data_IF_167467528334
#
_entry.id   IF_167467528334
#
_cell.length_a   1.000
_cell.length_b   1.000
_cell.length_c   1.000
_cell.angle_alpha   90.00
_cell.angle_beta   90.00
_cell.angle_gamma   90.00
#
_symmetry.space_group_name_H-M   'P 1'
#
loop_
_entity.id
_entity.type
_entity.pdbx_description
1 polymer ?
#
# COMPACT_ATOMS: atom_id res chain seq x y z
N UNK A 1 -17.82 9.31 34.69
CA UNK A 1 -16.57 9.52 35.04
C UNK A 1 -16.09 7.52 34.27
N UNK A 2 -17.02 6.37 34.48
CA UNK A 2 -16.65 4.80 33.97
C UNK A 2 -16.60 4.81 32.04
N UNK A 3 -17.85 5.49 31.85
CA UNK A 3 -18.33 5.44 29.90
C UNK A 3 -17.43 6.18 29.32
N UNK A 4 -16.98 7.46 29.77
CA UNK A 4 -16.28 8.35 29.08
C UNK A 4 -14.29 7.62 29.40
N UNK A 5 -14.23 7.05 29.97
CA UNK A 5 -12.63 5.87 30.45
C UNK A 5 -12.87 4.98 29.43
N UNK A 6 -14.29 3.64 29.67
CA UNK A 6 -14.61 2.89 28.49
C UNK A 6 -14.43 3.43 26.81
N UNK A 7 -15.17 4.44 26.65
CA UNK A 7 -14.78 5.28 25.30
C UNK A 7 -13.75 4.87 24.56
N UNK A 8 -12.51 5.85 25.45
CA UNK A 8 -11.43 5.91 25.38
C UNK A 8 -10.38 4.98 25.90
N UNK A 9 -10.71 3.76 26.01
CA UNK A 9 -10.13 2.43 26.51
C UNK A 9 -10.34 1.75 24.38
N UNK A 10 -11.78 2.05 24.71
CA UNK A 10 -12.22 0.99 22.84
C UNK A 10 -11.29 1.76 22.04
N UNK A 11 -11.59 3.16 21.78
CA UNK A 11 -10.57 4.00 20.74
C UNK A 11 -9.13 3.65 20.64
N UNK A 12 -8.58 3.66 21.68
CA UNK A 12 -7.45 3.51 22.17
C UNK A 12 -7.27 2.06 21.34
N UNK A 13 -8.08 1.01 21.56
CA UNK A 13 -7.37 -0.51 21.20
C UNK A 13 -7.79 -0.47 19.76
N UNK A 14 -8.70 -0.12 19.84
CA UNK A 14 -9.11 0.52 17.86
C UNK A 14 -7.73 0.89 16.80
N UNK A 15 -6.84 2.06 17.51
CA UNK A 15 -6.16 2.59 16.68
C UNK A 15 -4.89 1.64 16.57
N UNK A 16 -4.67 0.57 17.16
CA UNK A 16 -3.97 -0.98 17.24
C UNK A 16 -3.99 -1.45 16.28
N UNK A 17 -4.69 -0.96 14.82
CA UNK A 17 -5.13 -1.47 13.56
C UNK A 17 -3.56 -0.54 12.40
N UNK A 18 -3.22 0.41 12.99
CA UNK A 18 -1.87 0.96 13.15
C UNK A 18 -0.64 0.03 12.52
N UNK A 19 -0.93 -0.84 13.68
CA UNK A 19 0.79 -1.63 13.66
C UNK A 19 0.45 -2.54 12.75
N UNK A 20 -0.39 -3.53 12.20
CA UNK A 20 -0.34 -4.14 10.79
C UNK A 20 -0.52 -3.41 9.76
N UNK A 21 -1.13 -2.01 9.69
CA UNK A 21 -0.93 -1.12 8.35
C UNK A 21 0.15 -0.64 7.97
N UNK A 22 1.10 -0.34 9.09
CA UNK A 22 2.71 -0.10 8.88
C UNK A 22 3.82 -1.14 8.46
N UNK A 23 3.27 -2.20 8.96
CA UNK A 23 4.29 -3.56 8.70
C UNK A 23 3.90 -3.88 7.21
N UNK A 24 2.48 -3.68 6.47
CA UNK A 24 2.19 -3.66 5.19
C UNK A 24 3.07 -2.62 4.24
N UNK A 25 2.90 -1.15 4.99
CA UNK A 25 3.27 -0.23 3.99
C UNK A 25 4.88 -0.52 4.10
N UNK A 26 5.50 -0.88 5.29
CA UNK A 26 7.45 -1.05 5.04
C UNK A 26 7.98 -2.34 4.33
N UNK A 27 7.33 -3.53 4.63
CA UNK A 27 7.24 -4.62 3.70
C UNK A 27 7.35 -4.44 2.43
N UNK A 28 6.87 -3.62 1.18
CA UNK A 28 7.38 -3.80 0.21
C UNK A 28 8.51 -2.39 -0.33
N UNK A 29 8.78 -1.89 0.85
CA UNK A 29 9.62 -0.31 0.89
C UNK A 29 11.03 -1.11 1.52
N UNK A 30 11.08 -2.20 1.79
CA UNK A 30 12.49 -2.49 3.17
C UNK A 30 14.05 -2.22 2.34
N UNK A 31 13.79 -2.85 0.80
CA UNK A 31 15.41 -2.11 0.47
C UNK A 31 15.84 -0.68 0.17
N UNK A 32 14.56 0.13 0.70
CA UNK A 32 14.19 1.71 0.51
C UNK A 32 14.15 2.56 1.58
N UNK A 33 14.38 1.82 2.81
CA UNK A 33 14.31 2.62 4.11
C UNK A 33 15.36 3.11 4.23
N UNK A 34 15.12 4.27 4.80
CA UNK A 34 16.31 5.34 4.93
C UNK A 34 16.94 5.04 6.66
N UNK A 35 16.43 4.59 7.59
CA UNK A 35 16.77 3.84 8.98
C UNK A 35 16.68 2.62 9.65
N UNK A 36 17.43 1.91 10.13
CA UNK A 36 17.57 0.54 10.15
C UNK A 36 15.91 0.10 11.47
N UNK A 37 15.92 -0.97 11.22
CA UNK A 37 14.49 -1.21 12.23
C UNK A 37 14.34 -0.76 13.40
N UNK A 38 15.72 -0.83 13.93
CA UNK A 38 15.61 -0.32 15.70
C UNK A 38 15.37 0.99 15.77
N UNK A 39 15.85 2.01 14.94
CA UNK A 39 15.70 2.99 15.08
C UNK A 39 14.10 3.95 14.50
N UNK A 40 13.32 2.96 13.59
CA UNK A 40 12.46 3.19 13.03
C UNK A 40 11.21 2.99 14.02
N UNK A 41 11.27 2.03 15.22
CA UNK A 41 10.78 1.55 15.81
C UNK A 41 10.37 2.41 16.92
N UNK A 42 10.77 3.35 17.63
CA UNK A 42 11.15 4.25 18.83
C UNK A 42 10.23 5.24 18.01
N UNK A 43 10.27 6.01 16.76
CA UNK A 43 9.25 6.58 15.81
C UNK A 43 8.28 6.50 16.12
N UNK A 44 8.11 5.18 15.42
CA UNK A 44 6.44 4.70 14.95
C UNK A 44 5.91 4.71 16.51
N UNK A 45 6.58 3.78 17.32
CA UNK A 45 5.97 4.08 19.04
C UNK A 45 5.43 5.46 19.15
N UNK A 46 5.96 6.78 18.97
CA UNK A 46 5.88 7.41 19.32
C UNK A 46 4.93 8.21 18.26
N UNK A 47 4.89 8.07 17.31
CA UNK A 47 3.69 8.41 16.28
C UNK A 47 2.03 7.33 16.43
N UNK A 48 2.19 6.05 17.05
CA UNK A 48 1.37 5.77 17.40
C UNK A 48 0.63 6.47 18.45
N UNK A 49 1.40 6.19 19.70
CA UNK A 49 0.81 7.00 21.12
C UNK A 49 0.42 8.34 20.88
N UNK A 50 1.11 8.94 19.73
CA UNK A 50 0.41 10.82 19.89
C UNK A 50 -1.20 10.10 18.96
N UNK A 51 -1.01 9.41 17.95
CA UNK A 51 -2.23 9.16 17.19
C UNK A 51 -3.28 8.88 18.26
N UNK A 52 -3.24 7.51 19.01
CA UNK A 52 -3.98 6.94 19.92
C UNK A 52 -4.74 7.88 20.62
N UNK A 53 -3.77 8.79 21.74
CA UNK A 53 -4.07 9.79 22.37
C UNK A 53 -5.07 10.97 21.94
N UNK A 54 -4.66 11.61 20.83
CA UNK A 54 -5.48 12.68 19.76
C UNK A 54 -6.85 11.82 19.61
N UNK A 55 -6.87 10.51 18.93
CA UNK A 55 -8.29 9.93 18.44
C UNK A 55 -9.11 9.81 19.79
N UNK A 56 -7.95 9.21 20.64
CA UNK A 56 -9.33 8.98 21.82
C UNK A 56 -9.91 9.61 22.63
N UNK A 57 -8.87 11.19 22.70
CA UNK A 57 -9.36 12.00 23.19
C UNK A 57 -10.19 13.14 22.49
N UNK A 58 -10.24 13.00 21.34
CA UNK A 58 -10.97 13.83 20.60
C UNK A 58 -12.09 13.46 20.20
N UNK A 59 -12.67 11.93 20.88
CA UNK A 59 -13.84 11.01 20.45
C UNK A 59 -14.32 11.29 21.95
N UNK A 60 -13.66 11.34 23.33
CA UNK A 60 -13.88 11.41 24.26
C UNK A 60 -14.12 12.36 24.87
N UNK A 61 -13.51 13.97 23.66
CA UNK A 61 -14.26 14.99 24.69
C UNK A 61 -15.36 15.53 23.54
N UNK A 62 -15.22 15.69 22.69
CA UNK A 62 -15.85 15.73 20.94
C UNK A 62 -17.45 14.96 20.29
N UNK A 63 -18.83 15.48 20.12
CA UNK A 63 -19.32 15.04 19.24
C UNK A 63 -18.94 14.57 18.31
N UNK A 64 -17.86 14.32 18.17
CA UNK A 64 -17.30 14.01 16.65
C UNK A 64 -16.92 12.34 15.70
N UNK A 65 -17.13 11.85 15.18
CA UNK A 65 -17.51 10.38 15.07
C UNK A 65 -15.77 9.79 14.86
N UNK A 66 -15.46 8.96 15.45
CA UNK A 66 -13.79 8.67 15.48
C UNK A 66 -13.21 7.87 13.89
N UNK A 67 -14.24 7.84 13.39
CA UNK A 67 -13.76 7.80 11.54
C UNK A 67 -13.26 8.96 11.40
N UNK A 68 -13.73 10.00 11.01
CA UNK A 68 -13.43 11.42 10.76
C UNK A 68 -11.93 11.91 10.91
N UNK A 69 -12.12 11.45 12.67
CA UNK A 69 -10.56 11.68 13.37
C UNK A 69 -9.67 11.39 12.78
N UNK A 70 -9.90 10.04 12.95
CA UNK A 70 -8.86 9.05 12.04
C UNK A 70 -8.41 9.08 10.62
N UNK A 71 -9.92 9.18 10.00
CA UNK A 71 -8.91 9.52 8.15
C UNK A 71 -8.15 11.52 8.34
N UNK A 72 -8.14 12.05 9.25
CA UNK A 72 -8.06 13.54 9.52
C UNK A 72 -6.30 13.09 9.33
N UNK A 73 -5.53 12.16 10.80
CA UNK A 73 -4.81 11.88 11.08
C UNK A 73 -3.96 10.90 9.83
N UNK A 74 -4.44 10.72 9.11
CA UNK A 74 -3.39 9.32 7.64
C UNK A 74 -2.41 10.79 7.31
N UNK A 75 -3.04 11.96 7.03
CA UNK A 75 -1.54 13.00 7.09
C UNK A 75 -0.51 12.82 7.54
N UNK A 76 -0.48 12.76 8.95
CA UNK A 76 0.43 13.15 9.99
C UNK A 76 1.28 11.60 9.09
N UNK A 77 0.57 10.76 9.26
CA UNK A 77 0.61 9.34 9.68
C UNK A 77 1.33 8.98 8.08
N UNK A 78 0.90 9.47 7.06
CA UNK A 78 1.74 9.57 5.55
C UNK A 78 2.93 10.26 5.79
N UNK A 79 3.39 11.25 7.11
CA UNK A 79 4.46 12.40 6.40
C UNK A 79 5.33 11.28 7.47
N UNK A 80 5.16 10.85 8.39
CA UNK A 80 5.78 10.19 9.41
C UNK A 80 6.35 8.94 8.42
N UNK A 81 5.68 8.31 7.51
CA UNK A 81 6.10 7.37 7.39
C UNK A 81 7.16 7.85 5.96
N UNK A 82 6.94 8.79 5.20
CA UNK A 82 7.44 9.31 4.44
C UNK A 82 9.15 10.05 4.81
N UNK A 83 9.28 9.83 6.01
CA UNK A 83 10.29 10.19 6.56
C UNK A 83 11.16 8.93 6.62
N UNK A 84 10.49 7.88 7.13
CA UNK A 84 11.43 6.48 7.28
C UNK A 84 11.77 5.86 6.07
N UNK A 85 10.92 6.35 4.50
CA UNK A 85 11.12 5.79 3.13
C UNK A 85 11.67 6.47 2.17
N UNK A 86 13.17 5.91 1.47
CA UNK A 86 13.32 6.72 0.53
C UNK A 86 13.51 6.58 -0.71
N UNK A 87 11.73 6.83 -1.48
CA UNK A 87 11.22 6.33 -2.08
C UNK A 87 10.48 7.45 -3.12
N UNK A 88 10.11 7.10 -4.74
CA UNK A 88 9.27 8.41 -5.26
C UNK A 88 7.74 8.18 -4.58
N UNK A 89 7.55 9.73 -3.78
CA UNK A 89 6.28 10.06 -3.25
C UNK A 89 4.75 9.78 -4.16
N UNK A 90 4.70 9.61 -5.03
CA UNK A 90 3.57 8.46 -5.42
C UNK A 90 3.55 6.68 -5.53
N UNK A 91 5.02 6.21 -5.24
CA UNK A 91 4.98 5.19 -5.11
C UNK A 91 5.09 4.79 -3.45
N UNK A 92 5.29 5.93 -2.78
CA UNK A 92 5.10 5.89 -1.15
C UNK A 92 3.52 6.28 -1.08
N UNK A 93 3.06 7.04 -1.74
CA UNK A 93 1.44 7.20 -1.72
C UNK A 93 0.68 5.88 -1.96
N UNK A 94 0.60 5.42 -2.76
CA UNK A 94 0.24 4.50 -3.16
C UNK A 94 0.13 2.82 -2.54
N UNK A 95 1.65 2.36 -2.13
CA UNK A 95 1.91 1.98 -1.01
C UNK A 95 0.42 1.95 0.51
N UNK A 96 1.25 3.04 0.93
CA UNK A 96 0.50 3.90 1.80
C UNK A 96 -1.32 3.57 2.02
N UNK A 97 -2.06 4.36 0.56
CA UNK A 97 -3.34 3.95 0.40
C UNK A 97 -3.77 2.66 0.15
N UNK A 98 -3.02 1.46 -0.38
CA UNK A 98 -2.98 0.06 -0.50
C UNK A 98 -3.51 -0.23 1.30
N UNK A 99 -2.10 -0.22 1.60
CA UNK A 99 -2.81 -0.56 2.96
C UNK A 99 -3.57 -0.14 4.05
N UNK A 100 -3.90 0.94 3.64
CA UNK A 100 -4.93 1.49 4.52
C UNK A 100 -6.41 1.16 4.16
N UNK A 101 -6.30 0.58 2.76
CA UNK A 101 -7.56 -0.20 2.32
C UNK A 101 -7.71 -1.22 2.51
N UNK A 102 -6.91 -2.17 3.21
CA UNK A 102 -7.00 -3.88 3.47
C UNK A 102 -7.01 -3.43 4.80
N UNK A 103 -6.71 -2.56 5.63
CA UNK A 103 -6.95 -2.47 7.03
C UNK A 103 -8.92 -1.88 6.98
N UNK A 104 -9.22 -1.44 5.92
CA UNK A 104 -10.61 -0.96 6.10
C UNK A 104 -11.49 -2.16 6.09
N UNK A 105 -10.88 -2.72 4.90
CA UNK A 105 -11.79 -4.22 5.14
C UNK A 105 -11.95 -5.03 6.14
N UNK A 106 -10.60 -5.01 6.78
CA UNK A 106 -10.18 -5.83 8.25
C UNK A 106 -11.29 -5.43 9.03
N UNK A 107 -11.55 -3.91 9.22
CA UNK A 107 -12.39 -3.32 10.10
C UNK A 107 -13.66 -3.64 9.85
N UNK A 108 -14.10 -3.40 8.56
CA UNK A 108 -15.80 -3.94 8.16
C UNK A 108 -15.99 -5.12 8.83
N UNK A 109 -15.22 -6.18 8.88
CA UNK A 109 -15.53 -7.16 8.40
C UNK A 109 -15.59 -7.74 10.62
N UNK A 110 -14.66 -7.08 11.15
CA UNK A 110 -14.89 -6.68 12.83
C UNK A 110 -16.08 -6.50 13.43
N UNK A 111 -16.40 -5.21 12.37
CA UNK A 111 -17.57 -4.42 12.87
C UNK A 111 -18.82 -5.83 12.30
N UNK A 112 -19.16 -6.72 11.58
CA UNK A 112 -19.74 -7.78 11.36
C UNK A 112 -19.95 -8.81 12.15
N UNK A 113 -18.84 -8.82 12.93
CA UNK A 113 -18.68 -9.68 13.75
C UNK A 113 -19.14 -9.36 15.73
N UNK A 114 -18.23 -8.00 15.51
CA UNK A 114 -18.80 -7.50 16.62
C UNK A 114 -20.35 -6.89 17.09
N UNK A 115 -21.16 -6.90 16.08
CA UNK A 115 -22.69 -6.63 15.90
C UNK A 115 -23.17 -7.63 15.85
N UNK A 116 -22.54 -8.87 15.65
CA UNK A 116 -23.76 -10.44 16.04
C UNK A 116 -23.18 -10.41 17.89
N UNK A 117 -22.61 -9.95 17.95
CA UNK A 117 -22.22 -10.09 19.58
C UNK A 117 -22.46 -9.70 20.57
N UNK A 118 -22.35 -8.15 20.27
CA UNK A 118 -23.03 -6.92 20.66
C UNK A 118 -24.21 -6.73 20.11
N UNK A 119 -25.03 -6.73 20.06
CA UNK A 119 -26.30 -6.21 18.89
C UNK A 119 -27.10 -4.98 19.51
N UNK A 120 -27.43 -5.02 20.95
CA UNK A 120 -27.61 -3.38 21.59
C UNK A 120 -26.54 -2.37 21.62
N UNK A 121 -25.78 -2.42 20.93
CA UNK A 121 -24.45 -1.39 20.59
C UNK A 121 -25.60 -0.12 19.92
N UNK A 122 -25.64 0.66 20.42
CA UNK A 122 -26.08 1.97 19.64
C UNK A 122 -25.27 2.89 19.06
N UNK A 123 -24.23 2.72 19.45
CA UNK A 123 -23.06 3.48 19.12
C UNK A 123 -21.73 2.91 17.81
N UNK A 124 -21.06 4.28 17.03
CA UNK A 124 -20.54 3.78 15.79
C UNK A 124 -19.07 3.52 16.94
N UNK A 125 -18.85 3.12 18.07
CA UNK A 125 -17.79 2.64 18.71
C UNK A 125 -17.83 1.05 19.22
N UNK A 126 -16.59 0.48 18.67
CA UNK A 126 -16.26 -0.67 19.03
C UNK A 126 -16.46 -1.16 20.83
N UNK A 127 -17.32 -2.36 20.56
CA UNK A 127 -16.69 -3.09 21.52
C UNK A 127 -14.99 -3.32 22.20
N UNK A 128 -15.07 -4.08 23.57
CA UNK A 128 -13.92 -4.10 23.72
C UNK A 128 -13.54 -5.37 22.96
N UNK A 129 -13.96 -5.94 23.38
CA UNK A 129 -13.96 -7.48 22.22
C UNK A 129 -13.83 -7.05 20.42
N UNK A 130 -14.81 -6.11 20.13
CA UNK A 130 -14.68 -6.25 18.90
C UNK A 130 -13.47 -5.03 18.18
N UNK A 131 -12.80 -4.00 19.04
CA UNK A 131 -11.61 -3.21 18.42
C UNK A 131 -10.13 -4.42 18.70
N UNK A 132 -10.45 -5.69 19.56
CA UNK A 132 -9.71 -6.94 19.72
C UNK A 132 -9.78 -7.76 18.65
N UNK A 133 -10.89 -8.54 18.15
CA UNK A 133 -11.02 -9.10 16.78
C UNK A 133 -11.00 -8.17 15.79
N UNK A 134 -10.82 -7.07 15.40
CA UNK A 134 -10.35 -5.81 14.70
C UNK A 134 -8.45 -6.11 14.36
N UNK A 135 -8.01 -6.29 15.52
CA UNK A 135 -6.76 -6.13 15.60
C UNK A 135 -6.29 -7.78 15.15
N UNK A 136 -7.11 -8.73 15.55
CA UNK A 136 -6.76 -10.00 15.57
C UNK A 136 -7.13 -10.79 13.85
N UNK A 137 -8.14 -10.39 13.24
CA UNK A 137 -8.35 -9.81 11.75
C UNK A 137 -7.41 -9.81 10.92
N UNK A 138 -6.80 -8.34 11.27
CA UNK A 138 -5.62 -7.05 10.90
C UNK A 138 -4.35 -8.34 10.80
N UNK A 139 -4.22 -8.93 12.07
CA UNK A 139 -2.94 -9.43 11.95
C UNK A 139 -2.85 -10.81 11.28
N UNK A 140 -3.83 -11.02 11.36
CA UNK A 140 -3.92 -12.81 10.67
C UNK A 140 -3.78 -12.40 8.74
N UNK A 141 -4.79 -11.12 8.29
CA UNK A 141 -4.39 -10.88 7.26
C UNK A 141 -3.23 -10.65 6.86
N UNK A 142 -2.66 -9.37 7.58
CA UNK A 142 -1.33 -8.87 7.36
C UNK A 142 0.06 -10.51 7.19
N UNK A 143 -0.20 -11.05 7.97
CA UNK A 143 0.54 -12.44 8.10
C UNK A 143 0.30 -13.19 6.89
N UNK A 144 -0.62 -13.59 6.63
CA UNK A 144 -1.14 -13.91 5.22
C UNK A 144 -0.39 -13.70 3.97
N UNK A 145 -0.67 -12.03 3.71
CA UNK A 145 0.00 -11.64 2.57
C UNK A 145 1.67 -11.14 2.83
N UNK A 146 1.87 -11.23 4.16
CA UNK A 146 3.33 -10.47 4.09
C UNK A 146 4.45 -10.86 3.37
N UNK A 147 4.49 -12.45 2.61
CA UNK A 147 5.32 -13.10 1.95
C UNK A 147 5.33 -12.44 0.23
N UNK A 148 4.07 -12.60 -0.30
CA UNK A 148 3.56 -12.16 -1.19
C UNK A 148 4.10 -10.42 -1.08
N UNK A 149 4.02 -9.85 -0.51
CA UNK A 149 4.10 -8.59 -0.34
C UNK A 149 5.14 -7.64 -0.36
N UNK A 150 6.05 -8.39 0.19
CA UNK A 150 7.72 -8.27 0.90
C UNK A 150 8.05 -8.80 -0.82
N UNK A 151 7.89 -9.76 -1.51
CA UNK A 151 8.60 -10.61 -2.44
C UNK A 151 8.13 -9.57 -3.87
N UNK A 152 6.87 -9.88 -4.39
CA UNK A 152 6.29 -9.29 -5.51
C UNK A 152 6.36 -7.47 -5.36
N UNK A 153 5.91 -7.40 -3.81
CA UNK A 153 5.53 -5.64 -3.87
C UNK A 153 7.22 -4.66 -4.46
N UNK A 154 7.69 -5.38 -3.74
CA UNK A 154 9.67 -4.46 -3.73
C UNK A 154 10.29 -5.32 -4.90
N UNK A 155 9.53 -6.26 -5.55
CA UNK A 155 10.04 -6.01 -6.69
C UNK A 155 9.66 -4.76 -7.82
N UNK A 156 8.08 -4.58 -8.00
CA UNK A 156 7.50 -3.47 -8.60
C UNK A 156 8.06 -2.36 -8.59
N UNK A 157 8.14 -1.90 -6.96
CA UNK A 157 8.51 -0.73 -6.49
C UNK A 157 10.33 -0.55 -6.95
N UNK A 158 11.12 -1.46 -6.94
CA UNK A 158 12.21 -1.20 -7.43
C UNK A 158 12.63 -1.26 -8.79
N UNK A 159 11.60 -2.18 -9.41
CA UNK A 159 11.96 -2.06 -10.77
C UNK A 159 10.85 -1.44 -11.74
N UNK A 160 9.91 -0.46 -11.64
CA UNK A 160 8.80 0.13 -12.08
C UNK A 160 9.12 1.79 -12.26
N UNK A 161 9.33 2.69 -12.98
CA UNK A 161 9.73 4.06 -13.50
C UNK A 161 8.58 4.52 -13.50
N UNK A 162 7.75 4.15 -14.35
CA UNK A 162 6.41 4.45 -14.74
C UNK A 162 5.50 5.09 -13.28
N UNK A 163 5.49 6.38 -13.24
CA UNK A 163 4.79 7.04 -12.17
C UNK A 163 3.18 7.10 -12.69
N UNK A 164 2.66 6.86 -13.97
CA UNK A 164 1.26 7.00 -14.32
C UNK A 164 0.83 5.82 -14.19
N UNK A 165 1.73 4.32 -13.89
CA UNK A 165 0.80 3.06 -13.52
C UNK A 165 0.80 3.08 -11.57
N UNK A 166 1.79 4.19 -11.23
CA UNK A 166 0.98 4.27 -9.79
C UNK A 166 0.19 5.01 -9.24
N UNK A 167 -0.21 6.05 -10.51
CA UNK A 167 -1.45 6.61 -9.80
C UNK A 167 -2.37 6.14 -10.22
N UNK A 168 -2.98 4.63 -10.86
CA UNK A 168 -3.81 4.01 -11.21
C UNK A 168 -3.46 3.14 -9.79
N UNK A 169 -3.04 2.99 -9.01
CA UNK A 169 -3.54 2.28 -7.64
C UNK A 169 -3.75 2.89 -6.86
N UNK A 170 -3.38 4.54 -6.97
CA UNK A 170 -3.61 5.26 -6.03
C UNK A 170 -5.47 5.48 -6.00
N UNK A 171 -5.85 5.69 -7.53
CA UNK A 171 -7.06 5.82 -7.49
C UNK A 171 -7.97 4.80 -7.35
N UNK A 172 -7.24 3.45 -7.42
CA UNK A 172 -7.97 2.19 -7.28
C UNK A 172 -8.61 2.01 -5.72
N UNK A 173 -7.17 2.49 -4.56
CA UNK A 173 -6.94 2.38 -3.28
C UNK A 173 -8.44 3.76 -2.63
N UNK A 174 -8.50 4.80 -3.15
CA UNK A 174 -9.45 5.61 -2.93
C UNK A 174 -10.33 5.28 -3.22
N UNK A 175 -11.01 4.67 -4.30
CA UNK A 175 -12.15 4.29 -4.47
C UNK A 175 -12.83 3.48 -3.60
N UNK A 176 -11.63 2.34 -3.28
CA UNK A 176 -12.48 1.40 -2.18
C UNK A 176 -12.23 2.49 -0.90
N UNK A 177 -11.33 2.82 -0.60
CA UNK A 177 -11.45 3.17 1.15
C UNK A 177 -12.73 4.22 1.12
N UNK A 178 -12.92 4.68 0.12
CA UNK A 178 -14.40 5.62 0.06
C UNK A 178 -15.48 5.01 -0.12
N UNK A 179 -15.81 3.98 -0.72
CA UNK A 179 -16.81 2.77 -0.82
C UNK A 179 -16.89 2.23 0.35
N UNK A 180 -15.72 1.63 0.97
CA UNK A 180 -15.86 1.47 2.63
C UNK A 180 -16.58 2.28 4.00
N UNK A 181 -16.00 3.49 3.65
CA UNK A 181 -16.50 4.39 4.48
C UNK A 181 -17.84 4.58 4.03
N UNK A 182 -18.83 4.51 2.94
CA UNK A 182 -20.16 4.56 2.64
C UNK A 182 -20.92 3.55 3.25
N UNK A 183 -20.55 2.34 2.97
CA UNK A 183 -21.31 1.40 3.62
C UNK A 183 -20.71 0.63 4.85
N UNK A 184 -19.82 1.28 5.81
CA UNK A 184 -19.99 1.28 6.89
C UNK A 184 -20.80 1.69 7.85
N UNK A 185 -21.99 0.81 8.58
CA UNK A 185 -23.07 1.35 9.56
C UNK A 185 -22.93 2.68 10.87
N UNK A 186 -23.78 3.37 10.82
CA UNK A 186 -23.59 4.03 11.74
C UNK A 186 -24.23 3.75 13.28
N UNK A 187 -25.08 2.61 12.99
CA UNK A 187 -25.61 2.38 14.73
C UNK A 187 -25.93 0.51 13.91
N UNK A 188 -25.50 -0.25 14.88
CA UNK A 188 -25.73 -1.80 14.74
C UNK A 188 -26.89 -2.22 14.55
N UNK A 189 -27.97 -1.42 15.46
CA UNK A 189 -29.30 -1.52 15.38
C UNK A 189 -29.91 -1.48 14.01
N UNK A 190 -29.21 -0.76 13.12
CA UNK A 190 -29.19 -0.40 11.30
C UNK A 190 -29.01 -2.00 10.70
N UNK A 191 -28.26 -2.66 11.16
CA UNK A 191 -27.87 -4.12 10.27
C UNK A 191 -29.07 -4.78 10.46
N UNK A 192 -29.91 -4.64 11.45
CA UNK A 192 -31.17 -6.30 11.69
C UNK A 192 -32.11 -5.43 10.91
N UNK A 193 -32.25 -4.15 10.62
CA UNK A 193 -33.64 -4.38 10.49
C UNK A 193 -33.73 -4.97 8.51
N UNK A 194 -34.73 -5.82 8.15
CA UNK A 194 -34.68 -6.19 7.46
C UNK A 194 -33.74 -6.98 7.04
N UNK A 195 -33.43 -7.45 5.73
CA UNK A 195 -31.93 -8.65 5.24
C UNK A 195 -30.77 -7.47 4.68
N UNK A 196 -30.43 -6.15 5.88
CA UNK A 196 -29.42 -5.25 5.93
C UNK A 196 -28.34 -6.16 5.79
N UNK A 197 -28.09 -6.89 7.06
CA UNK A 197 -26.96 -7.53 7.66
C UNK A 197 -26.57 -8.45 6.42
N UNK A 198 -27.20 -8.92 5.73
CA UNK A 198 -27.08 -10.06 5.03
C UNK A 198 -26.13 -9.36 3.64
N UNK A 199 -27.04 -8.02 3.49
CA UNK A 199 -26.91 -7.11 2.14
C UNK A 199 -25.15 -6.63 2.23
N UNK A 200 -24.85 -6.06 3.91
CA UNK A 200 -23.75 -5.83 4.34
C UNK A 200 -22.69 -6.62 3.98
N UNK A 201 -22.28 -8.14 4.31
CA UNK A 201 -21.80 -8.89 4.13
C UNK A 201 -21.79 -9.16 2.96
N UNK A 202 -22.61 -9.93 1.85
CA UNK A 202 -22.13 -9.93 0.11
C UNK A 202 -21.46 -8.57 -0.41
N UNK A 203 -21.82 -7.40 -0.23
CA UNK A 203 -21.11 -6.07 -0.56
C UNK A 203 -19.84 -6.16 -0.09
N UNK A 204 -19.52 -5.96 1.47
CA UNK A 204 -18.42 -6.19 1.69
C UNK A 204 -17.50 -7.17 1.27
N UNK A 205 -17.42 -8.21 1.13
CA UNK A 205 -16.60 -9.47 0.29
C UNK A 205 -16.69 -9.50 -0.97
N UNK A 206 -17.82 -9.08 -1.60
CA UNK A 206 -17.96 -8.77 -3.46
C UNK A 206 -17.24 -7.59 -3.82
N UNK A 207 -16.68 -6.52 -2.67
CA UNK A 207 -16.13 -5.40 -2.54
C UNK A 207 -14.32 -5.85 -2.76
N UNK A 208 -14.44 -6.66 -1.87
CA UNK A 208 -12.64 -7.56 -1.34
C UNK A 208 -12.55 -8.17 -2.31
N UNK A 209 -13.09 -9.01 -2.70
CA UNK A 209 -13.18 -9.83 -4.23
C UNK A 209 -12.55 -9.41 -5.14
N UNK A 210 -13.48 -7.95 -5.81
CA UNK A 210 -13.24 -6.95 -6.67
C UNK A 210 -11.98 -6.37 -6.35
N UNK A 211 -11.31 -5.75 -5.17
CA UNK A 211 -9.79 -5.48 -4.44
C UNK A 211 -8.79 -6.16 -5.13
N UNK A 212 -9.10 -7.67 -4.70
CA UNK A 212 -7.68 -8.88 -4.70
C UNK A 212 -7.75 -8.95 -6.55
N UNK A 213 -9.12 -8.97 -7.07
CA UNK A 213 -8.62 -9.54 -8.37
C UNK A 213 -8.17 -8.08 -9.26
N UNK A 214 -8.49 -6.91 -8.84
CA UNK A 214 -8.04 -5.42 -9.61
C UNK A 214 -6.70 -5.49 -9.37
N UNK A 215 -6.01 -5.53 -8.14
CA UNK A 215 -4.34 -5.69 -7.53
C UNK A 215 -3.66 -7.17 -8.17
N UNK A 216 -4.46 -8.11 -8.85
CA UNK A 216 -3.92 -9.32 -9.32
C UNK A 216 -3.54 -8.72 -10.80
N UNK A 217 -4.98 -8.31 -11.58
CA UNK A 217 -4.87 -7.60 -13.24
C UNK A 217 -3.36 -6.48 -12.93
N UNK A 218 -3.73 -5.78 -12.04
CA UNK A 218 -2.57 -4.77 -12.16
C UNK A 218 -1.25 -5.19 -11.97
N UNK A 219 -0.78 -6.15 -10.91
CA UNK A 219 0.36 -6.85 -11.20
C UNK A 219 0.65 -7.27 -12.50
N UNK A 220 0.30 -7.70 -12.94
CA UNK A 220 0.40 -8.53 -14.16
C UNK A 220 0.39 -7.26 -15.07
N UNK A 221 -0.23 -6.28 -15.30
CA UNK A 221 0.42 -5.29 -16.38
C UNK A 221 1.26 -4.35 -16.04
N UNK A 222 1.53 -4.34 -14.71
CA UNK A 222 3.06 -3.83 -14.04
C UNK A 222 4.06 -4.57 -14.37
N UNK A 223 4.33 -5.69 -14.19
CA UNK A 223 4.93 -6.77 -14.34
C UNK A 223 5.32 -7.03 -16.18
N UNK A 224 4.38 -6.80 -16.84
CA UNK A 224 4.65 -7.25 -17.98
C UNK A 224 5.34 -6.26 -19.13
N UNK A 225 4.69 -4.78 -18.60
CA UNK A 225 5.31 -2.89 -18.32
C UNK A 225 6.96 -3.49 -18.15
N UNK A 226 7.20 -4.01 -16.75
CA UNK A 226 8.68 -4.23 -16.42
C UNK A 226 9.17 -5.19 -17.77
N UNK A 227 8.86 -5.84 -17.88
CA UNK A 227 9.52 -6.47 -19.04
C UNK A 227 9.76 -6.19 -20.30
N UNK A 228 8.87 -5.70 -20.45
CA UNK A 228 8.81 -4.40 -22.15
C UNK A 228 9.70 -3.57 -22.16
N UNK A 229 9.80 -2.81 -20.76
CA UNK A 229 10.94 -2.07 -20.51
C UNK A 229 11.98 -2.66 -20.68
N UNK A 230 12.59 -3.54 -20.01
CA UNK A 230 14.23 -4.18 -20.04
C UNK A 230 14.46 -4.97 -21.64
N UNK A 231 13.51 -5.19 -22.20
CA UNK A 231 13.59 -5.82 -23.50
C UNK A 231 14.06 -4.82 -24.74
N UNK A 232 13.01 -3.68 -24.44
CA UNK A 232 13.38 -2.32 -25.12
C UNK A 232 15.53 -1.87 -24.79
N UNK A 233 15.47 -1.45 -23.01
CA UNK A 233 17.00 -1.69 -23.37
C UNK A 233 17.83 -2.15 -23.82
N UNK A 234 17.79 -3.40 -23.73
CA UNK A 234 18.68 -4.68 -24.53
C UNK A 234 18.72 -4.39 -26.12
N UNK A 235 17.69 -4.69 -26.37
CA UNK A 235 17.58 -4.23 -28.18
C UNK A 235 18.08 -2.78 -28.72
N UNK A 236 18.01 -1.60 -27.66
CA UNK A 236 18.99 -0.78 -27.93
C UNK A 236 20.26 -1.20 -27.38
N UNK A 237 20.72 -1.60 -26.85
CA UNK A 237 22.43 -2.07 -26.22
C UNK A 237 22.70 -2.88 -27.43
N UNK A 238 21.98 -3.72 -28.02
CA UNK A 238 22.40 -4.94 -29.38
C UNK A 238 22.60 -3.52 -30.45
N UNK A 239 21.83 -2.89 -30.60
CA UNK A 239 21.70 -2.10 -32.13
C UNK A 239 23.24 -1.23 -31.65
N UNK A 240 23.51 -0.59 -30.46
CA UNK A 240 24.64 0.16 -30.56
C UNK A 240 25.81 -0.79 -30.37
N UNK A 241 26.23 -1.98 -29.90
CA UNK A 241 27.06 -2.79 -30.35
C UNK A 241 27.29 -3.10 -31.44
N UNK A 242 26.50 -3.12 -32.26
CA UNK A 242 25.72 -3.50 -33.92
C UNK A 242 26.78 -2.40 -34.60
N UNK A 243 26.45 -0.99 -34.28
CA UNK A 243 27.10 0.39 -35.07
C UNK A 243 28.12 0.49 -34.79
N UNK A 244 29.02 0.39 -33.23
CA UNK A 244 30.19 -0.11 -33.43
C UNK A 244 31.23 -0.62 -33.94
N UNK A 245 30.59 -2.40 -34.10
CA UNK A 245 30.96 -3.22 -34.64
C UNK A 245 31.04 -2.85 -36.42
N UNK A 246 30.07 -2.15 -37.07
CA UNK A 246 30.18 -2.12 -38.45
C UNK A 246 31.34 -0.68 -38.35
N UNK A 247 31.04 -0.18 -37.49
CA UNK A 247 32.34 1.43 -37.82
C UNK A 247 33.65 0.59 -37.95
N UNK A 248 33.67 -0.53 -36.82
CA UNK A 248 35.19 -1.24 -36.44
C UNK A 248 35.70 -1.51 -37.89
N UNK A 249 34.72 -2.11 -38.48
CA UNK A 249 34.63 -3.53 -40.08
C UNK A 249 35.17 -2.20 -40.86
N UNK A 250 34.34 -1.01 -40.72
CA UNK A 250 34.92 -0.46 -42.10
C UNK A 250 36.50 0.72 -41.97
N UNK A 251 36.56 0.97 -40.70
CA UNK A 251 37.69 1.24 -40.43
C UNK A 251 38.77 0.40 -40.72
N UNK A 252 39.18 -0.75 -40.25
CA UNK A 252 39.49 -2.25 -40.81
C UNK A 252 39.95 -2.36 -42.65
N UNK A 253 38.35 -2.46 -42.94
CA UNK A 253 38.58 -1.83 -44.66
C UNK A 253 39.19 -0.99 -45.36
N UNK A 254 38.87 0.52 -44.39
CA UNK A 254 39.74 1.58 -44.99
C UNK A 254 41.11 1.51 -44.98
N UNK A 255 41.73 0.69 -43.99
CA UNK A 255 43.20 0.66 -43.30
C UNK A 255 43.74 -0.05 -43.99
N UNK A 256 42.78 -1.50 -44.81
CA UNK A 256 43.78 -2.35 -45.59
C UNK A 256 43.36 -1.36 -47.00
N UNK A 257 42.45 -0.85 -47.88
CA UNK A 257 42.60 -0.05 -48.99
C UNK A 257 43.84 0.91 -48.92
N UNK A 258 44.16 1.43 -47.92
CA UNK A 258 45.48 2.48 -47.69
C UNK A 258 46.80 1.86 -47.90
N UNK A 259 46.91 0.31 -46.84
CA UNK A 259 47.83 -0.31 -47.57
C UNK A 259 48.28 -1.09 -48.82
N UNK A 260 47.33 -1.14 -49.40
CA UNK A 260 47.09 -1.51 -50.40
C UNK A 260 47.99 -0.93 -51.67
N UNK A 261 47.38 0.35 -51.69
CA UNK A 261 47.70 1.35 -51.90
C UNK A 261 49.25 1.82 -52.40
N UNK A 262 49.34 2.24 -51.02
CA UNK A 262 50.91 2.50 -50.16
C UNK A 262 51.87 1.23 -51.01
N UNK A 263 51.29 0.30 -51.04
CA UNK A 263 52.18 -1.22 -51.46
C UNK A 263 52.62 -0.93 -53.18
N UNK A 264 51.20 -0.70 -53.49
CA UNK A 264 51.74 -0.36 -55.14
C UNK A 264 52.18 0.86 -55.74
N UNK A 265 52.23 2.28 -55.00
CA UNK A 265 53.43 3.76 -55.00
C UNK A 265 54.51 3.28 -54.53
N UNK A 266 54.70 2.03 -53.78
CA UNK A 266 56.27 1.84 -53.39
C UNK A 266 57.00 1.06 -54.32
N UNK A 267 56.59 0.40 -55.74
CA UNK A 267 56.80 -0.36 -56.49
C UNK A 267 57.39 0.37 -58.06
N UNK A 268 56.82 1.90 -57.68
CA UNK A 268 56.71 2.38 -58.86
C UNK A 268 58.01 3.49 -58.53
#
# INVERSE_FOLDING_TARGET
MNEMLSRFVNEALSCLIIVPATVLCLLPMKDKMRYSIKNVLPLFLGVLVMVTVIVSGATALLPVEPKVVFYILLVPLFLAYRVIVDADIVKCFATFLLSFTIMSFCKNYAIMIDAVIHPELGTPTFSTDGALIQLGISCAVTAAIAYPVAKYGSHLINGLPYRRVWLISIVMSLMFIGFNFTVQPVHYQTLYLNRVFLVYILITTLMFIMLVLMYTVFYFIASASLKAGKDKEHISVLEMQKKQYDAQQKYLEDTSRIRHDFKHSSLL
#
